data_IF_649451739452
#
_entry.id   IF_649451739452
#
_cell.length_a   1.000
_cell.length_b   1.000
_cell.length_c   1.000
_cell.angle_alpha   90.00
_cell.angle_beta   90.00
_cell.angle_gamma   90.00
#
_symmetry.space_group_name_H-M   'P 1'
#
loop_
_entity.id
_entity.type
_entity.pdbx_description
1 polymer ?
#
# COMPACT_ATOMS: atom_id res chain seq x y z
N UNK A 1 37.26 51.27 78.10
CA UNK A 1 37.61 50.26 78.17
C UNK A 1 37.05 49.06 77.87
N UNK A 2 37.86 48.21 77.21
CA UNK A 2 37.08 46.64 76.63
C UNK A 2 35.90 46.90 76.58
N UNK A 3 35.45 46.51 75.09
CA UNK A 3 35.46 44.93 74.52
C UNK A 3 34.24 44.30 75.04
N UNK A 4 33.26 43.43 74.20
CA UNK A 4 33.27 43.11 72.91
C UNK A 4 31.94 42.37 72.65
N UNK A 5 31.59 42.50 71.06
CA UNK A 5 30.75 41.15 70.41
C UNK A 5 29.50 40.70 70.89
N UNK A 6 28.08 41.05 70.15
CA UNK A 6 27.49 39.96 69.12
C UNK A 6 26.25 40.65 68.64
N UNK A 7 26.60 40.29 67.46
CA UNK A 7 25.05 40.60 66.51
C UNK A 7 24.81 39.02 66.17
N UNK A 8 22.73 39.35 66.10
CA UNK A 8 21.89 38.22 66.07
C UNK A 8 20.78 38.98 66.02
N UNK A 9 20.67 39.42 64.44
CA UNK A 9 19.13 40.10 64.25
C UNK A 9 18.69 38.52 62.95
N UNK A 10 17.83 37.83 63.62
CA UNK A 10 16.87 36.64 62.95
C UNK A 10 16.11 37.53 61.99
N UNK A 11 16.95 37.34 60.77
CA UNK A 11 16.39 37.20 59.09
C UNK A 11 15.77 36.11 58.87
N UNK A 12 13.82 36.41 59.43
CA UNK A 12 13.14 35.69 58.81
C UNK A 12 12.89 35.90 57.29
N UNK A 13 13.46 34.56 56.71
CA UNK A 13 13.23 33.90 55.18
C UNK A 13 11.59 33.23 55.30
N UNK A 14 10.95 34.34 54.32
CA UNK A 14 9.72 34.49 53.56
C UNK A 14 10.18 32.81 52.82
N UNK A 15 9.39 31.89 52.80
CA UNK A 15 9.35 30.64 52.40
C UNK A 15 8.23 31.36 51.09
N UNK A 16 8.66 30.73 49.93
CA UNK A 16 7.52 31.22 48.55
C UNK A 16 7.08 30.41 48.64
N UNK A 17 5.65 30.65 48.31
CA UNK A 17 4.27 29.98 48.12
C UNK A 17 4.22 28.96 46.98
N UNK A 18 4.00 27.27 47.21
CA UNK A 18 4.29 26.27 46.02
C UNK A 18 4.20 24.74 46.54
N UNK A 19 4.74 25.04 47.67
CA UNK A 19 5.03 23.56 47.70
C UNK A 19 3.74 23.23 49.13
N UNK A 20 2.73 21.84 48.02
CA UNK A 20 1.73 20.99 48.36
C UNK A 20 2.35 20.39 49.51
N UNK A 21 2.18 20.56 50.81
CA UNK A 21 2.86 19.60 51.98
C UNK A 21 1.78 18.84 52.18
N UNK A 22 1.85 17.27 51.36
CA UNK A 22 0.98 15.93 51.55
C UNK A 22 0.68 16.10 52.94
N UNK A 23 -0.57 15.61 53.53
CA UNK A 23 -0.80 15.38 54.85
C UNK A 23 0.18 14.22 55.57
N UNK A 24 0.05 14.13 56.48
CA UNK A 24 0.96 13.32 57.48
C UNK A 24 0.96 12.24 57.37
N UNK A 25 -0.39 11.59 57.33
CA UNK A 25 -1.15 10.15 57.08
C UNK A 25 -0.82 9.94 55.71
N UNK A 26 -1.16 10.35 54.58
CA UNK A 26 -0.73 10.41 52.90
C UNK A 26 0.82 10.26 53.07
N UNK A 27 1.78 10.61 53.72
CA UNK A 27 3.16 10.90 53.36
C UNK A 27 3.60 9.18 53.83
N UNK A 28 3.09 8.40 55.47
CA UNK A 28 3.12 7.39 55.82
C UNK A 28 2.37 6.44 55.28
N UNK A 29 0.91 6.47 54.46
CA UNK A 29 0.45 5.40 53.61
C UNK A 29 1.47 5.23 52.74
N UNK A 30 1.90 6.12 51.89
CA UNK A 30 2.91 6.51 51.14
C UNK A 30 3.91 5.54 50.40
N UNK A 31 5.00 5.91 51.98
CA UNK A 31 6.01 5.62 52.62
C UNK A 31 5.90 3.58 52.78
N UNK A 32 4.64 3.02 53.33
CA UNK A 32 4.24 1.94 53.19
C UNK A 32 4.16 1.49 52.31
N UNK A 33 3.43 1.62 51.35
CA UNK A 33 3.22 1.27 49.65
C UNK A 33 4.57 1.10 48.89
N UNK A 34 4.78 2.31 48.93
CA UNK A 34 6.70 2.29 48.36
C UNK A 34 7.32 1.11 48.81
N UNK A 35 7.45 0.78 49.89
CA UNK A 35 8.05 -0.40 50.81
C UNK A 35 7.22 -1.62 50.38
N UNK A 36 6.46 -1.78 50.24
CA UNK A 36 5.87 -2.90 49.93
C UNK A 36 6.02 -3.43 48.18
N UNK A 37 5.83 -2.39 47.51
CA UNK A 37 5.95 -2.52 45.97
C UNK A 37 7.69 -2.90 45.67
N UNK A 38 8.66 -2.17 46.33
CA UNK A 38 10.17 -2.32 46.42
C UNK A 38 10.11 -3.60 46.65
N UNK A 39 9.53 -4.45 47.64
CA UNK A 39 9.64 -5.89 48.08
C UNK A 39 9.32 -6.76 47.09
N UNK A 40 7.99 -6.76 46.10
CA UNK A 40 7.42 -7.47 45.76
C UNK A 40 8.49 -7.40 44.35
N UNK A 41 8.92 -6.25 43.78
CA UNK A 41 9.91 -6.25 42.33
C UNK A 41 11.08 -6.59 42.96
N UNK A 42 11.61 -6.83 43.79
CA UNK A 42 13.00 -7.29 44.06
C UNK A 42 12.89 -8.99 44.30
N UNK A 43 12.30 -10.20 44.54
CA UNK A 43 11.31 -10.71 44.14
C UNK A 43 11.88 -11.08 42.65
N UNK A 44 11.71 -10.34 41.77
CA UNK A 44 12.02 -10.58 40.21
C UNK A 44 13.53 -10.39 39.49
N UNK A 45 13.62 -11.50 38.65
CA UNK A 45 14.48 -11.50 38.27
C UNK A 45 15.52 -10.11 37.28
N UNK A 46 14.57 -9.39 36.91
CA UNK A 46 14.06 -8.77 35.50
C UNK A 46 14.80 -7.34 36.15
N UNK A 47 15.78 -6.19 35.46
CA UNK A 47 15.96 -4.84 36.03
C UNK A 47 14.66 -4.13 36.15
N UNK A 48 13.65 -4.11 36.95
CA UNK A 48 12.72 -3.53 37.43
C UNK A 48 12.21 -2.36 38.13
N UNK A 49 12.07 -1.01 37.68
CA UNK A 49 11.55 -0.18 37.92
C UNK A 49 9.63 0.55 38.16
N UNK A 50 9.68 1.19 39.15
CA UNK A 50 8.18 1.77 38.79
C UNK A 50 7.90 3.22 38.64
N UNK A 51 7.42 3.86 37.96
CA UNK A 51 7.23 5.09 37.66
C UNK A 51 5.78 5.91 38.29
N UNK A 52 5.98 7.04 38.58
CA UNK A 52 4.78 7.71 39.06
C UNK A 52 4.19 8.17 37.96
N UNK A 53 3.03 9.01 37.72
CA UNK A 53 2.08 10.12 36.70
C UNK A 53 2.83 10.96 36.08
N UNK A 54 4.50 11.12 36.45
CA UNK A 54 5.11 12.18 35.72
C UNK A 54 6.45 11.65 35.26
N UNK A 55 6.22 10.04 35.23
CA UNK A 55 7.52 9.13 34.90
C UNK A 55 8.49 9.34 35.53
N UNK A 56 8.45 9.60 37.33
CA UNK A 56 9.88 9.73 37.59
C UNK A 56 9.75 8.40 38.06
N UNK A 57 10.96 7.88 38.19
CA UNK A 57 11.12 6.65 39.23
C UNK A 57 10.99 7.03 40.63
N UNK A 58 10.22 5.95 41.35
CA UNK A 58 9.98 6.19 42.22
C UNK A 58 10.72 4.72 43.26
N UNK A 59 10.91 3.81 42.71
CA UNK A 59 10.81 2.40 43.10
C UNK A 59 11.79 1.64 42.16
N UNK A 60 12.57 1.27 42.49
CA UNK A 60 13.91 -0.04 41.53
C UNK A 60 14.05 -1.19 42.43
N UNK A 61 14.16 -2.59 41.79
CA UNK A 61 14.42 -3.23 42.42
C UNK A 61 15.92 -4.00 42.29
N UNK A 62 16.34 -4.87 43.24
CA UNK A 62 17.94 -5.11 43.47
C UNK A 62 18.69 -5.42 42.26
N UNK A 63 17.65 -6.22 41.11
CA UNK A 63 18.31 -6.31 39.98
C UNK A 63 18.45 -5.03 38.93
N UNK A 64 17.72 -4.09 39.38
CA UNK A 64 18.28 -2.75 38.47
C UNK A 64 19.36 -2.07 39.05
N UNK A 65 20.02 -2.36 40.80
CA UNK A 65 20.69 -1.87 41.22
C UNK A 65 22.14 -2.86 41.14
N UNK A 66 21.77 -3.71 40.91
CA UNK A 66 23.31 -4.55 40.61
C UNK A 66 23.64 -4.50 38.98
N UNK A 67 22.88 -4.20 38.21
CA UNK A 67 22.92 -4.35 36.93
C UNK A 67 23.69 -2.59 36.76
N UNK A 68 22.84 -1.71 37.13
CA UNK A 68 23.52 0.15 37.50
C UNK A 68 24.86 -0.11 38.08
N UNK A 69 25.21 -0.83 39.24
CA UNK A 69 26.72 -0.76 39.40
C UNK A 69 27.51 -1.80 39.00
N UNK A 70 27.29 -2.42 38.33
CA UNK A 70 28.33 -3.42 37.26
C UNK A 70 28.41 -2.19 36.34
N UNK A 71 27.72 -1.47 35.31
CA UNK A 71 27.92 -0.96 34.48
C UNK A 71 28.56 0.58 34.96
N UNK A 72 28.85 0.93 36.13
CA UNK A 72 29.28 2.38 36.67
C UNK A 72 28.31 3.34 35.78
N UNK A 73 27.32 3.13 36.15
CA UNK A 73 26.04 4.46 36.14
C UNK A 73 26.35 5.05 37.31
N UNK A 74 26.29 6.32 37.00
CA UNK A 74 26.30 7.77 37.76
C UNK A 74 25.40 7.60 39.13
N UNK A 75 24.31 7.20 38.85
CA UNK A 75 23.09 6.94 39.69
C UNK A 75 22.48 5.65 39.85
N UNK A 76 23.12 4.89 40.74
CA UNK A 76 22.56 3.12 40.56
C UNK A 76 21.43 2.84 40.59
N UNK A 77 21.01 3.89 41.70
CA UNK A 77 19.63 3.71 42.43
C UNK A 77 18.46 4.57 41.15
N UNK A 78 18.95 5.32 40.34
CA UNK A 78 17.90 6.19 39.43
C UNK A 78 17.12 6.96 40.27
N UNK A 79 16.48 6.90 41.38
CA UNK A 79 15.36 7.25 42.11
C UNK A 79 15.09 8.83 42.32
N UNK A 80 13.97 9.34 41.81
CA UNK A 80 13.82 10.47 41.30
C UNK A 80 14.45 11.38 40.19
N UNK A 81 14.68 10.33 39.33
CA UNK A 81 14.81 10.64 37.69
C UNK A 81 13.65 10.30 37.23
N UNK A 82 13.42 11.17 35.96
CA UNK A 82 12.46 10.85 34.78
C UNK A 82 13.28 10.02 33.95
N UNK A 83 12.28 8.76 33.95
CA UNK A 83 12.77 7.65 33.11
C UNK A 83 12.50 8.08 31.77
N UNK A 84 11.10 8.82 30.97
CA UNK A 84 11.12 9.10 29.74
C UNK A 84 11.71 10.13 29.44
N UNK A 85 12.17 11.63 30.33
CA UNK A 85 13.16 12.14 30.26
C UNK A 85 14.75 11.31 29.83
N UNK A 86 14.94 10.07 30.49
CA UNK A 86 16.34 9.32 30.02
C UNK A 86 16.48 8.90 28.93
N UNK A 87 15.33 8.01 28.35
CA UNK A 87 14.86 7.51 27.17
C UNK A 87 14.63 8.75 25.95
N UNK A 88 14.21 9.67 26.25
CA UNK A 88 14.16 10.97 25.06
C UNK A 88 15.33 11.17 24.84
N UNK A 89 16.49 11.23 25.45
CA UNK A 89 17.71 11.61 25.97
C UNK A 89 18.77 10.65 25.28
N UNK A 90 18.25 9.50 24.94
CA UNK A 90 19.07 8.86 24.39
C UNK A 90 19.53 8.47 22.67
N UNK A 91 20.69 8.70 22.55
CA UNK A 91 21.46 8.90 21.13
C UNK A 91 22.19 7.75 20.98
N UNK A 92 22.40 7.46 19.46
CA UNK A 92 22.70 6.27 18.44
C UNK A 92 21.60 5.64 18.08
N UNK A 93 22.46 3.95 17.83
CA UNK A 93 21.31 3.19 17.15
C UNK A 93 20.45 2.43 18.09
N UNK A 94 20.04 3.46 19.24
CA UNK A 94 19.05 2.65 20.16
C UNK A 94 18.04 3.77 19.93
N UNK A 95 18.07 5.00 20.09
CA UNK A 95 17.47 5.95 20.16
C UNK A 95 16.20 6.60 19.58
N UNK A 96 15.96 5.96 18.61
CA UNK A 96 14.91 5.43 17.80
C UNK A 96 13.51 4.28 18.78
N UNK A 97 14.35 3.57 19.01
CA UNK A 97 13.56 2.24 20.18
C UNK A 97 13.23 2.87 21.44
N UNK A 98 14.38 3.70 21.87
CA UNK A 98 14.33 5.02 23.22
C UNK A 98 12.98 5.68 23.00
N UNK A 99 12.77 6.84 22.51
CA UNK A 99 11.55 7.37 21.75
C UNK A 99 10.41 6.81 21.60
N UNK A 100 10.49 5.52 21.13
CA UNK A 100 9.01 4.45 20.82
C UNK A 100 8.58 3.95 22.29
N UNK A 101 9.50 3.54 22.82
CA UNK A 101 9.49 2.97 24.48
C UNK A 101 9.06 4.22 25.60
N UNK A 102 9.42 5.59 24.97
CA UNK A 102 8.83 6.75 26.28
C UNK A 102 7.65 7.13 25.68
N UNK A 103 7.32 6.80 24.29
CA UNK A 103 6.14 7.44 23.79
C UNK A 103 5.01 6.37 24.22
N UNK A 104 5.03 5.04 24.17
CA UNK A 104 4.11 3.77 24.48
C UNK A 104 4.32 3.74 26.18
N UNK A 105 5.24 4.23 26.82
CA UNK A 105 4.70 4.62 28.27
C UNK A 105 4.04 5.58 28.77
N UNK A 106 4.06 6.70 28.16
CA UNK A 106 3.22 8.35 27.80
C UNK A 106 2.16 7.74 27.50
N UNK A 107 1.66 6.51 26.84
CA UNK A 107 0.44 6.41 26.88
C UNK A 107 -0.33 5.37 27.58
N UNK A 108 0.22 4.74 27.97
CA UNK A 108 -0.18 3.72 29.43
C UNK A 108 -0.08 4.33 30.90
N UNK A 109 0.55 5.39 30.58
CA UNK A 109 0.37 6.54 31.48
C UNK A 109 -1.41 7.25 32.24
N UNK A 110 -1.13 7.80 30.33
CA UNK A 110 -2.78 7.80 29.66
C UNK A 110 -3.85 7.40 30.08
N UNK A 111 -3.49 6.01 30.10
CA UNK A 111 -4.70 4.78 30.00
C UNK A 111 -5.20 4.33 28.76
N UNK A 112 -4.59 5.17 27.57
CA UNK A 112 -4.93 4.68 26.01
C UNK A 112 -4.37 3.04 25.79
N UNK A 113 -3.00 3.04 26.52
CA UNK A 113 -3.08 1.51 26.18
C UNK A 113 -2.69 0.27 27.39
N UNK A 114 -2.77 -0.94 27.20
CA UNK A 114 -2.78 -1.38 28.57
C UNK A 114 -1.51 -2.04 28.94
N UNK A 115 -0.38 -2.17 27.99
CA UNK A 115 0.72 -2.32 28.01
C UNK A 115 1.68 -1.61 26.77
N UNK A 116 3.23 -1.75 27.11
CA UNK A 116 4.20 -1.64 25.93
C UNK A 116 5.11 -2.70 26.14
N UNK A 117 5.76 -3.00 24.76
CA UNK A 117 6.54 -3.58 24.89
C UNK A 117 7.54 -3.48 23.35
N UNK A 118 8.61 -2.98 24.00
CA UNK A 118 9.85 -2.82 22.98
C UNK A 118 11.28 -3.42 23.53
N UNK A 119 11.86 -3.96 22.08
CA UNK A 119 12.71 -4.88 21.83
C UNK A 119 13.82 -3.82 21.64
N UNK A 120 14.93 -3.74 22.38
CA UNK A 120 15.99 -2.93 21.92
C UNK A 120 17.59 -3.79 22.14
N UNK A 121 18.60 -3.26 21.08
CA UNK A 121 19.74 -3.95 21.28
C UNK A 121 20.65 -2.65 22.62
N UNK A 122 21.43 -3.22 22.94
CA UNK A 122 21.83 -2.81 24.30
C UNK A 122 23.37 -3.01 24.11
N UNK A 123 24.55 -1.76 23.69
CA UNK A 123 26.11 -2.67 23.75
C UNK A 123 26.35 -2.68 24.88
N UNK A 124 26.93 -3.40 25.86
CA UNK A 124 27.69 -3.82 26.56
C UNK A 124 28.69 -4.02 27.31
N UNK A 125 29.95 -3.92 27.37
CA UNK A 125 31.06 -3.62 27.32
C UNK A 125 31.72 -4.25 26.11
N UNK A 126 31.40 -3.78 25.02
CA UNK A 126 31.76 -3.93 23.51
C UNK A 126 30.90 -5.17 22.79
N UNK A 127 29.96 -5.87 23.67
CA UNK A 127 28.95 -6.83 23.01
C UNK A 127 27.45 -6.73 22.96
N UNK A 128 27.07 -6.74 22.20
CA UNK A 128 25.39 -6.11 21.36
C UNK A 128 24.74 -7.44 22.31
N UNK A 129 24.16 -7.13 23.36
CA UNK A 129 22.69 -7.59 23.20
C UNK A 129 21.44 -7.19 23.40
N UNK A 130 20.90 -8.00 23.66
CA UNK A 130 19.16 -7.55 23.64
C UNK A 130 18.29 -7.64 24.72
N UNK A 131 17.43 -6.53 24.66
CA UNK A 131 16.62 -6.29 25.81
C UNK A 131 15.17 -6.03 25.51
N UNK A 132 13.98 -6.54 26.05
CA UNK A 132 12.95 -6.61 25.75
C UNK A 132 12.55 -5.65 27.34
N UNK A 133 12.40 -4.39 26.81
CA UNK A 133 11.82 -3.21 27.82
C UNK A 133 9.72 -3.79 27.71
N UNK A 134 9.44 -3.89 29.02
CA UNK A 134 7.76 -4.15 29.00
C UNK A 134 7.05 -3.28 30.04
N UNK A 135 6.46 -2.72 29.83
CA UNK A 135 5.95 -1.53 30.84
C UNK A 135 4.40 -1.66 30.47
N UNK A 136 3.74 -1.73 32.31
CA UNK A 136 2.13 -1.96 32.20
C UNK A 136 1.72 -1.07 33.60
N UNK A 137 0.56 -0.76 33.41
CA UNK A 137 0.05 0.15 34.48
C UNK A 137 -0.37 -0.82 35.51
N UNK A 138 -0.27 -0.06 37.05
CA UNK A 138 -0.24 -0.44 37.85
C UNK A 138 -1.77 0.59 38.99
N UNK A 139 -2.67 -0.24 39.28
CA UNK A 139 -4.12 0.10 39.77
C UNK A 139 -3.77 0.48 41.46
N UNK A 140 -4.36 1.20 41.97
CA UNK A 140 -4.49 1.43 43.39
C UNK A 140 -3.23 1.33 44.66
N UNK A 141 -1.96 1.81 43.90
CA UNK A 141 -0.44 2.05 44.31
C UNK A 141 -0.89 3.17 44.75
N UNK A 142 -1.40 4.31 44.72
CA UNK A 142 -1.30 5.29 45.62
C UNK A 142 -0.43 6.09 44.14
N UNK A 143 0.55 7.47 44.13
CA UNK A 143 0.75 7.54 42.91
C UNK A 143 1.55 6.75 42.20
N UNK A 144 2.05 5.58 42.92
CA UNK A 144 2.78 4.87 41.32
C UNK A 144 2.12 4.23 40.29
N UNK A 145 2.58 4.41 39.21
CA UNK A 145 1.27 4.34 37.70
C UNK A 145 1.83 3.23 37.15
N UNK A 146 2.84 3.01 36.46
CA UNK A 146 3.60 2.27 35.79
C UNK A 146 5.00 1.41 36.20
N UNK A 147 4.81 -0.14 35.85
CA UNK A 147 6.03 -0.58 36.27
C UNK A 147 6.37 -0.91 34.72
N UNK A 148 7.90 -0.76 34.97
CA UNK A 148 9.10 -0.81 33.50
C UNK A 148 9.53 -2.09 34.51
N UNK A 149 9.94 -2.84 32.76
CA UNK A 149 11.18 -4.26 33.17
C UNK A 149 12.16 -4.20 31.55
N UNK A 150 12.81 -4.54 32.62
CA UNK A 150 13.87 -4.74 31.05
C UNK A 150 14.62 -6.43 31.67
N UNK A 151 14.39 -7.22 30.60
CA UNK A 151 15.38 -8.42 30.73
C UNK A 151 15.63 -9.04 29.60
N UNK A 152 17.24 -9.70 29.42
CA UNK A 152 17.70 -10.12 28.23
C UNK A 152 16.93 -11.10 28.03
N UNK A 153 16.90 -10.74 26.38
CA UNK A 153 16.31 -11.76 25.19
C UNK A 153 17.37 -12.06 24.80
N UNK A 154 17.44 -13.79 24.51
CA UNK A 154 18.65 -14.13 23.52
C UNK A 154 18.52 -13.75 21.63
N UNK A 155 19.59 -13.64 21.22
CA UNK A 155 19.75 -13.10 19.36
C UNK A 155 18.73 -14.03 18.84
N UNK A 156 18.30 -15.32 18.99
CA UNK A 156 17.25 -15.94 18.28
C UNK A 156 16.22 -15.67 18.53
N UNK A 157 15.56 -15.32 19.57
CA UNK A 157 14.18 -15.12 20.01
C UNK A 157 13.93 -13.25 19.08
N UNK A 158 14.80 -12.65 19.86
CA UNK A 158 14.66 -11.14 18.84
C UNK A 158 14.48 -11.61 17.08
N UNK A 159 15.41 -12.45 16.25
CA UNK A 159 15.05 -12.78 15.23
C UNK A 159 13.80 -12.88 14.87
N UNK A 160 13.51 -13.98 15.25
CA UNK A 160 12.12 -15.07 15.34
C UNK A 160 10.73 -13.82 15.57
N UNK A 161 11.04 -13.12 16.62
CA UNK A 161 9.78 -12.26 16.74
C UNK A 161 9.84 -11.21 15.68
N UNK A 162 11.20 -10.63 15.24
CA UNK A 162 11.61 -9.87 14.05
C UNK A 162 10.74 -9.86 12.64
N UNK A 163 11.26 -11.27 12.52
CA UNK A 163 10.87 -11.80 11.20
C UNK A 163 9.15 -12.33 11.19
N UNK A 164 8.54 -12.62 12.23
CA UNK A 164 7.04 -12.81 12.25
C UNK A 164 6.69 -11.13 12.36
N UNK A 165 7.29 -10.40 12.84
CA UNK A 165 6.61 -8.78 12.73
C UNK A 165 6.27 -8.80 11.73
N UNK A 166 7.76 -8.28 10.58
CA UNK A 166 7.84 -8.15 9.01
C UNK A 166 6.86 -9.23 8.23
N UNK A 167 7.01 -10.42 8.35
CA UNK A 167 6.11 -11.53 7.59
C UNK A 167 4.41 -10.64 7.95
N UNK A 168 3.74 -10.50 9.09
CA UNK A 168 2.24 -9.97 9.37
C UNK A 168 2.80 -8.64 8.27
N UNK A 169 3.58 -7.87 8.42
CA UNK A 169 3.52 -6.48 7.36
C UNK A 169 3.08 -6.45 5.91
N UNK A 170 4.38 -7.48 5.49
CA UNK A 170 4.13 -7.98 4.46
C UNK A 170 3.46 -8.45 3.69
N UNK A 171 2.29 -9.20 4.47
CA UNK A 171 1.17 -9.78 4.20
C UNK A 171 -0.04 -8.80 4.12
N UNK A 172 -0.16 -7.92 5.07
CA UNK A 172 -0.91 -6.69 5.25
C UNK A 172 -0.38 -5.65 3.80
N UNK A 173 0.66 -5.83 3.58
CA UNK A 173 0.90 -4.91 2.47
C UNK A 173 0.61 -5.54 0.98
N UNK A 174 0.54 -6.84 0.77
CA UNK A 174 0.52 -7.57 -0.08
C UNK A 174 -1.32 -7.37 -0.61
N UNK A 175 -2.13 -7.73 0.30
CA UNK A 175 -3.63 -7.86 0.34
C UNK A 175 -3.73 -6.60 -0.20
N UNK A 176 -3.56 -5.43 0.61
CA UNK A 176 -3.54 -4.07 -0.14
C UNK A 176 -3.30 -3.93 -1.67
N UNK A 177 -2.44 -4.27 -1.53
CA UNK A 177 -1.88 -4.46 -3.19
C UNK A 177 -2.59 -5.01 -4.35
N UNK A 178 -3.05 -6.49 -3.95
CA UNK A 178 -4.35 -7.15 -4.00
C UNK A 178 -5.31 -6.32 -4.88
N UNK A 179 -5.98 -5.81 -3.35
CA UNK A 179 -7.16 -5.09 -2.97
C UNK A 179 -7.14 -4.15 -4.68
N UNK A 180 -6.20 -3.19 -4.49
CA UNK A 180 -5.71 -2.09 -5.37
C UNK A 180 -5.45 -2.62 -7.12
N UNK A 181 -5.03 -3.71 -7.21
CA UNK A 181 -4.69 -4.22 -8.66
C UNK A 181 -5.86 -4.74 -9.17
N UNK A 182 -6.84 -5.20 -8.10
CA UNK A 182 -8.10 -5.99 -8.51
C UNK A 182 -8.76 -4.77 -9.27
N UNK A 183 -9.42 -3.41 -8.03
CA UNK A 183 -9.87 -2.54 -8.16
C UNK A 183 -9.51 -1.79 -9.89
N UNK A 184 -8.35 -1.67 -10.02
CA UNK A 184 -7.75 -1.24 -11.00
C UNK A 184 -8.49 -2.24 -12.30
N UNK A 185 -8.42 -3.05 -12.26
CA UNK A 185 -8.45 -4.07 -13.34
C UNK A 185 -9.60 -4.30 -13.82
N UNK A 186 -10.97 -4.01 -12.71
CA UNK A 186 -12.46 -3.98 -12.67
C UNK A 186 -12.45 -2.62 -13.71
N UNK A 187 -12.04 -1.72 -13.01
CA UNK A 187 -12.38 0.28 -13.59
C UNK A 187 -11.88 0.11 -15.12
N UNK A 188 -10.63 -0.40 -15.58
CA UNK A 188 -9.77 -0.89 -16.95
C UNK A 188 -11.00 -1.65 -17.49
N UNK A 189 -11.97 -2.53 -17.32
CA UNK A 189 -12.37 -3.41 -17.84
C UNK A 189 -14.03 -2.77 -18.12
N UNK A 190 -14.23 -1.94 -17.02
CA UNK A 190 -15.56 -1.31 -17.53
C UNK A 190 -15.00 0.37 -18.29
N UNK A 191 -14.01 0.54 -18.07
CA UNK A 191 -13.78 1.94 -19.68
C UNK A 191 -13.91 1.34 -20.90
N UNK A 192 -13.22 0.22 -20.56
CA UNK A 192 -13.39 -0.38 -22.67
C UNK A 192 -14.65 -0.74 -22.50
N UNK A 193 -15.83 -0.98 -21.51
CA UNK A 193 -16.87 -1.37 -21.80
C UNK A 193 -17.73 -0.43 -22.74
N UNK A 194 -17.72 1.04 -21.29
CA UNK A 194 -18.60 1.84 -21.65
C UNK A 194 -17.88 2.62 -23.01
N UNK A 195 -16.60 2.33 -23.88
CA UNK A 195 -16.03 3.49 -24.57
C UNK A 195 -16.55 2.17 -25.95
N UNK A 196 -17.04 1.20 -25.97
CA UNK A 196 -17.36 -0.14 -26.72
C UNK A 196 -18.91 0.16 -27.12
N UNK A 197 -20.05 0.35 -25.97
CA UNK A 197 -21.01 0.94 -26.07
C UNK A 197 -21.50 1.80 -26.82
N UNK A 198 -20.61 3.29 -26.50
CA UNK A 198 -20.51 4.31 -27.60
C UNK A 198 -20.00 4.31 -28.55
N UNK A 199 -19.36 3.84 -29.20
CA UNK A 199 -18.62 3.44 -30.67
C UNK A 199 -19.98 2.57 -31.13
N UNK A 200 -20.33 1.48 -30.99
CA UNK A 200 -21.96 0.98 -31.33
C UNK A 200 -23.21 1.83 -31.85
N UNK A 201 -23.03 2.85 -30.81
CA UNK A 201 -24.19 3.81 -30.84
C UNK A 201 -24.28 4.20 -31.59
N UNK A 202 -22.82 5.18 -31.79
CA UNK A 202 -22.26 6.18 -32.37
C UNK A 202 -22.47 5.31 -34.18
N UNK A 203 -22.04 4.30 -34.51
CA UNK A 203 -22.43 3.70 -36.19
C UNK A 203 -23.97 3.74 -35.74
N UNK A 204 -24.48 2.89 -34.94
CA UNK A 204 -25.91 2.22 -35.50
C UNK A 204 -26.33 3.88 -35.22
N UNK A 205 -26.45 5.10 -35.25
CA UNK A 205 -26.80 5.73 -34.77
C UNK A 205 -27.05 6.92 -36.71
N UNK A 206 -25.39 6.91 -36.61
CA UNK A 206 -25.09 7.08 -38.18
C UNK A 206 -25.59 6.48 -39.29
N UNK A 207 -25.83 5.33 -39.23
CA UNK A 207 -26.53 4.04 -40.08
C UNK A 207 -27.56 4.54 -40.32
N UNK A 208 -28.80 4.76 -38.70
CA UNK A 208 -29.72 5.18 -38.80
C UNK A 208 -30.48 6.18 -39.20
N UNK A 209 -29.79 7.79 -39.54
CA UNK A 209 -29.54 8.47 -39.52
C UNK A 209 -29.21 8.99 -41.46
N UNK A 210 -28.29 8.10 -41.96
CA UNK A 210 -28.06 8.27 -43.12
C UNK A 210 -28.83 7.37 -44.37
N UNK A 211 -28.99 5.92 -43.50
CA UNK A 211 -29.22 5.08 -44.56
C UNK A 211 -30.89 5.43 -45.01
N UNK A 212 -32.18 5.63 -44.81
CA UNK A 212 -33.47 6.30 -45.41
C UNK A 212 -33.12 7.40 -46.38
N UNK A 213 -31.66 8.34 -46.24
CA UNK A 213 -31.71 9.43 -47.33
C UNK A 213 -30.66 8.67 -48.38
N UNK A 214 -30.03 7.62 -48.28
CA UNK A 214 -29.54 7.12 -49.32
C UNK A 214 -30.79 6.26 -50.18
N UNK A 215 -31.65 5.27 -49.30
CA UNK A 215 -32.11 4.63 -50.31
C UNK A 215 -33.45 5.57 -50.73
N UNK A 216 -34.04 6.71 -50.59
CA UNK A 216 -34.68 7.90 -51.43
C UNK A 216 -33.94 8.20 -52.43
N UNK A 217 -32.76 8.65 -52.19
CA UNK A 217 -31.80 9.07 -53.55
C UNK A 217 -31.69 8.44 -54.63
N UNK A 218 -31.54 7.19 -53.89
CA UNK A 218 -31.31 5.45 -55.19
C UNK A 218 -32.98 5.24 -56.01
N UNK A 219 -34.25 6.27 -55.39
CA UNK A 219 -35.56 5.54 -55.78
C UNK A 219 -35.94 6.61 -56.89
N UNK A 220 -34.64 7.84 -56.91
CA UNK A 220 -35.21 8.78 -57.83
C UNK A 220 -34.20 8.97 -59.05
N UNK A 221 -34.82 9.46 -60.23
CA UNK A 221 -34.85 9.59 -61.29
C UNK A 221 -33.14 9.88 -61.55
N UNK A 222 -32.25 9.36 -61.43
CA UNK A 222 -30.94 9.67 -60.97
C UNK A 222 -30.42 9.63 -63.09
N UNK A 223 -29.05 10.34 -63.10
CA UNK A 223 -28.64 10.19 -64.41
C UNK A 223 -26.99 9.36 -63.96
N UNK A 224 -26.25 9.15 -64.95
CA UNK A 224 -25.26 7.70 -64.59
C UNK A 224 -24.30 8.45 -63.77
N UNK A 225 -24.00 9.33 -64.06
CA UNK A 225 -22.60 10.08 -62.80
C UNK A 225 -23.19 10.26 -61.32
N UNK A 226 -24.78 10.60 -61.11
CA UNK A 226 -24.93 11.03 -59.85
C UNK A 226 -25.28 8.99 -59.44
N UNK A 227 -25.98 8.32 -60.52
CA UNK A 227 -25.59 6.54 -59.65
C UNK A 227 -24.58 6.43 -59.30
N UNK A 228 -23.65 6.70 -60.02
CA UNK A 228 -21.60 6.37 -59.36
C UNK A 228 -21.64 7.01 -57.91
N UNK A 229 -21.87 7.98 -58.09
CA UNK A 229 -21.63 8.76 -56.79
C UNK A 229 -22.03 8.39 -55.52
N UNK A 230 -23.57 8.18 -55.62
CA UNK A 230 -24.30 7.58 -54.35
C UNK A 230 -23.85 6.17 -54.28
N UNK A 231 -23.48 5.48 -55.16
CA UNK A 231 -22.57 4.09 -54.97
C UNK A 231 -21.61 4.16 -53.67
N UNK A 232 -20.67 4.95 -54.89
CA UNK A 232 -19.42 5.20 -53.80
C UNK A 232 -19.44 6.17 -52.47
N UNK A 233 -20.43 6.45 -52.39
CA UNK A 233 -20.61 7.19 -51.04
C UNK A 233 -21.00 6.23 -49.75
N UNK A 234 -22.57 4.71 -50.45
CA UNK A 234 -22.61 4.25 -49.66
C UNK A 234 -21.84 3.10 -49.65
N UNK A 235 -20.83 2.57 -50.40
CA UNK A 235 -19.61 1.53 -50.50
C UNK A 235 -18.91 2.24 -49.23
N UNK A 236 -18.17 3.88 -49.26
CA UNK A 236 -17.28 4.23 -47.91
C UNK A 236 -18.02 4.09 -46.88
N UNK A 237 -19.63 4.37 -46.58
CA UNK A 237 -20.04 4.52 -45.73
C UNK A 237 -19.50 3.18 -44.61
N UNK A 238 -20.04 2.13 -46.20
CA UNK A 238 -19.81 0.66 -45.81
C UNK A 238 -18.83 0.14 -45.17
N UNK A 239 -17.65 0.70 -45.91
CA UNK A 239 -16.40 0.31 -45.68
C UNK A 239 -15.82 0.96 -44.41
N UNK A 240 -16.40 1.98 -43.90
CA UNK A 240 -16.24 2.67 -42.46
C UNK A 240 -16.94 2.17 -41.61
N UNK A 241 -18.02 1.54 -41.89
CA UNK A 241 -18.80 0.96 -40.78
C UNK A 241 -17.87 -0.39 -40.56
N UNK A 242 -17.81 -1.08 -41.46
CA UNK A 242 -16.60 -2.28 -41.40
C UNK A 242 -15.30 -2.14 -40.64
N UNK A 243 -14.72 -1.44 -40.75
CA UNK A 243 -13.36 -1.08 -40.51
C UNK A 243 -13.59 -0.65 -39.12
N UNK A 244 -14.52 0.17 -38.63
CA UNK A 244 -14.97 0.45 -36.81
C UNK A 244 -15.90 -1.33 -36.50
N UNK A 245 -16.13 -1.79 -36.88
CA UNK A 245 -16.99 -3.25 -36.71
C UNK A 245 -15.47 -4.18 -36.41
N UNK A 246 -14.77 -4.22 -37.29
CA UNK A 246 -13.37 -4.78 -37.31
C UNK A 246 -12.32 -4.57 -36.23
N UNK A 247 -12.08 -3.63 -36.01
CA UNK A 247 -11.50 -2.74 -34.89
C UNK A 247 -12.00 -2.90 -33.63
N UNK A 248 -13.34 -3.17 -33.53
CA UNK A 248 -14.51 -4.12 -32.45
C UNK A 248 -13.62 -5.17 -32.10
N UNK A 249 -13.90 -5.99 -33.32
CA UNK A 249 -13.87 -7.90 -33.27
C UNK A 249 -12.56 -7.79 -33.22
N UNK A 250 -11.39 -7.28 -33.50
CA UNK A 250 -9.82 -7.54 -33.38
C UNK A 250 -9.40 -7.18 -31.82
N UNK A 251 -9.61 -6.16 -31.28
CA UNK A 251 -9.63 -5.73 -30.52
C UNK A 251 -10.20 -6.80 -29.05
N UNK A 252 -11.01 -7.84 -29.67
CA UNK A 252 -11.27 -8.88 -28.17
C UNK A 252 -10.86 -10.01 -28.94
N UNK A 253 -9.95 -9.99 -29.71
CA UNK A 253 -9.03 -10.90 -30.22
C UNK A 253 -7.52 -10.98 -29.97
N UNK A 254 -6.98 -9.69 -28.37
CA UNK A 254 -6.43 -9.33 -28.03
C UNK A 254 -5.16 -8.82 -29.21
N UNK A 255 -5.40 -8.42 -30.11
CA UNK A 255 -4.48 -8.10 -31.32
C UNK A 255 -3.70 -6.63 -30.77
N UNK A 256 -2.35 -6.48 -30.86
CA UNK A 256 -2.01 -4.83 -30.44
C UNK A 256 -2.64 -3.98 -32.22
N UNK A 257 -2.47 -2.39 -31.77
CA UNK A 257 -3.02 -1.73 -32.63
C UNK A 257 -1.89 -1.93 -33.86
N UNK A 258 -0.19 -2.51 -33.72
CA UNK A 258 -0.08 -2.93 -34.93
C UNK A 258 -0.50 -3.58 -36.05
N UNK A 259 -0.77 -5.03 -34.85
CA UNK A 259 -1.25 -6.26 -35.70
C UNK A 259 -2.87 -6.02 -36.18
N UNK A 260 -3.41 -5.07 -35.87
CA UNK A 260 -5.06 -4.66 -35.99
C UNK A 260 -4.39 -3.91 -37.52
N UNK A 261 -3.62 -2.97 -37.59
CA UNK A 261 -3.25 -2.64 -38.68
C UNK A 261 -2.92 -3.26 -40.01
N UNK A 262 -1.86 -4.44 -39.77
CA UNK A 262 -1.72 -5.45 -40.63
C UNK A 262 -2.84 -6.66 -40.97
N UNK A 263 -3.95 -6.42 -40.15
CA UNK A 263 -5.05 -7.52 -40.43
C UNK A 263 -6.72 -6.81 -41.27
N UNK A 264 -6.19 -5.46 -41.16
CA UNK A 264 -7.10 -4.21 -42.31
C UNK A 264 -6.43 -4.42 -43.72
N UNK A 265 -5.06 -4.05 -43.55
CA UNK A 265 -4.74 -4.36 -45.07
C UNK A 265 -4.47 -5.97 -45.55
N UNK A 266 -4.41 -6.91 -45.03
CA UNK A 266 -4.57 -8.26 -45.02
C UNK A 266 -6.29 -8.44 -46.07
N UNK A 267 -7.23 -7.79 -45.53
CA UNK A 267 -8.61 -7.77 -45.62
C UNK A 267 -9.04 -6.59 -46.51
N UNK A 268 -8.04 -5.79 -47.09
CA UNK A 268 -8.04 -4.79 -48.70
C UNK A 268 -7.57 -5.94 -49.77
N UNK A 269 -6.54 -6.71 -49.46
CA UNK A 269 -6.36 -7.61 -50.51
C UNK A 269 -5.23 -7.31 -50.33
N UNK A 270 -4.26 -6.35 -50.06
CA UNK A 270 -2.81 -5.85 -49.97
C UNK A 270 -1.88 -7.52 -49.62
N UNK A 271 -0.98 -7.34 -50.91
CA UNK A 271 0.29 -8.17 -50.53
C UNK A 271 1.36 -8.11 -49.74
N UNK A 272 2.07 -8.90 -49.05
CA UNK A 272 3.22 -8.55 -47.86
C UNK A 272 3.31 -7.13 -48.35
N UNK A 273 4.46 -7.29 -49.49
CA UNK A 273 5.20 -6.59 -50.24
C UNK A 273 4.66 -5.09 -49.52
N UNK A 274 3.26 -4.82 -50.58
CA UNK A 274 2.11 -3.57 -50.43
C UNK A 274 1.77 -3.16 -48.92
N UNK A 275 1.85 -4.03 -47.67
CA UNK A 275 2.00 -3.84 -46.63
C UNK A 275 2.59 -3.31 -46.05
N UNK A 276 4.17 -3.70 -46.45
CA UNK A 276 5.52 -3.10 -45.95
C UNK A 276 5.49 -1.75 -46.56
N UNK A 277 5.54 -1.43 -47.33
CA UNK A 277 5.50 -0.07 -47.86
C UNK A 277 4.57 0.98 -47.69
N UNK A 278 3.44 0.53 -47.57
CA UNK A 278 2.14 0.93 -46.92
C UNK A 278 2.05 1.55 -45.24
N UNK A 279 3.50 0.80 -44.47
CA UNK A 279 3.30 1.02 -43.38
C UNK A 279 5.07 1.32 -42.98
N UNK A 280 5.23 1.71 -44.21
CA UNK A 280 7.06 2.02 -43.70
C UNK A 280 7.69 1.23 -43.12
N UNK A 281 8.04 0.13 -43.19
CA UNK A 281 7.97 -1.30 -42.12
C UNK A 281 8.54 -2.40 -42.97
N UNK A 282 9.51 -2.86 -42.67
CA UNK A 282 10.04 -4.55 -43.33
C UNK A 282 9.15 -5.40 -43.70
N UNK A 283 9.40 -6.00 -44.84
CA UNK A 283 8.57 -7.20 -45.40
C UNK A 283 8.69 -8.11 -43.99
N UNK A 284 10.06 -8.44 -43.37
CA UNK A 284 10.36 -9.49 -42.35
C UNK A 284 9.26 -9.09 -41.18
N UNK A 285 9.21 -7.68 -40.75
CA UNK A 285 8.50 -7.52 -39.64
C UNK A 285 6.73 -7.91 -40.03
N UNK A 286 6.35 -7.37 -41.35
CA UNK A 286 5.35 -7.98 -41.50
C UNK A 286 4.61 -9.26 -41.56
N UNK A 287 5.40 -10.14 -41.74
CA UNK A 287 5.58 -11.81 -41.42
C UNK A 287 5.54 -12.22 -40.56
N UNK A 288 6.32 -11.33 -39.47
CA UNK A 288 6.57 -11.10 -37.87
C UNK A 288 4.94 -11.05 -37.28
N UNK A 289 4.33 -9.90 -37.61
CA UNK A 289 2.92 -9.44 -37.11
C UNK A 289 2.04 -10.30 -38.11
N UNK A 290 1.92 -11.06 -39.13
CA UNK A 290 1.19 -12.08 -39.84
C UNK A 290 1.03 -13.57 -39.20
N UNK A 291 2.48 -13.67 -38.43
CA UNK A 291 2.64 -15.17 -37.62
C UNK A 291 2.07 -14.88 -36.35
N UNK A 292 2.18 -13.86 -35.54
CA UNK A 292 0.85 -13.24 -34.70
C UNK A 292 0.09 -13.62 -34.32
N UNK A 293 -0.50 -12.58 -35.41
CA UNK A 293 -2.28 -13.06 -35.65
C UNK A 293 -2.63 -13.86 -35.90
N UNK A 294 -1.76 -14.76 -36.13
CA UNK A 294 -2.45 -16.65 -36.89
C UNK A 294 -2.47 -17.32 -35.36
N UNK A 295 -1.61 -16.65 -34.30
CA UNK A 295 -1.49 -17.27 -33.13
C UNK A 295 -2.54 -17.19 -32.52
N UNK A 296 -2.95 -15.78 -32.13
CA UNK A 296 -3.71 -15.14 -31.28
C UNK A 296 -4.70 -15.28 -32.19
N UNK A 297 -5.61 -15.99 -33.33
CA UNK A 297 -6.25 -16.45 -34.43
C UNK A 297 -6.59 -17.88 -33.99
N UNK A 298 -5.91 -18.68 -33.31
CA UNK A 298 -5.97 -20.29 -33.26
C UNK A 298 -5.50 -20.57 -34.95
N UNK A 299 -4.89 -20.16 -35.73
CA UNK A 299 -5.37 -21.11 -36.85
C UNK A 299 -3.55 -20.93 -37.08
N UNK A 300 -2.59 -21.27 -36.07
CA UNK A 300 -1.14 -21.42 -36.06
C UNK A 300 -1.19 -22.93 -36.88
N UNK A 301 -0.60 -22.65 -37.40
CA UNK A 301 0.16 -23.98 -38.47
C UNK A 301 -0.87 -24.74 -39.10
N UNK A 302 -2.13 -24.10 -39.29
CA UNK A 302 -2.93 -24.77 -40.46
C UNK A 302 -3.18 -23.87 -41.49
N UNK A 303 -3.19 -24.92 -42.83
CA UNK A 303 -3.55 -24.18 -43.93
C UNK A 303 -4.87 -23.80 -44.20
N UNK A 304 -5.09 -22.95 -43.61
CA UNK A 304 -6.05 -21.59 -43.69
C UNK A 304 -5.54 -20.19 -43.98
N UNK A 305 -5.89 -19.56 -45.23
CA UNK A 305 -5.24 -18.33 -45.33
C UNK A 305 -6.32 -17.54 -44.30
N UNK A 306 -5.27 -16.48 -43.97
CA UNK A 306 -5.37 -15.23 -42.99
C UNK A 306 -6.39 -14.71 -42.77
N UNK A 307 -6.43 -14.28 -44.66
CA UNK A 307 -7.44 -13.33 -44.97
C UNK A 307 -8.89 -14.07 -44.55
N UNK A 308 -9.00 -15.17 -45.07
CA UNK A 308 -10.22 -15.97 -45.12
C UNK A 308 -10.63 -15.69 -43.78
N UNK A 309 -9.82 -16.44 -42.98
CA UNK A 309 -10.03 -16.24 -41.35
C UNK A 309 -10.43 -15.07 -40.76
N UNK A 310 -9.86 -14.13 -41.25
CA UNK A 310 -10.56 -12.47 -40.82
C UNK A 310 -11.89 -12.43 -41.05
N UNK A 311 -12.22 -12.50 -42.81
CA UNK A 311 -13.24 -12.89 -43.28
C UNK A 311 -14.43 -13.49 -42.30
N UNK A 312 -14.17 -14.67 -41.91
CA UNK A 312 -15.13 -15.52 -41.15
C UNK A 312 -15.24 -15.12 -39.93
N UNK A 313 -14.88 -13.98 -39.44
CA UNK A 313 -14.89 -13.53 -38.17
C UNK A 313 -15.92 -12.01 -37.82
N UNK A 314 -16.30 -11.88 -39.39
CA UNK A 314 -17.12 -10.82 -40.08
C UNK A 314 -18.24 -11.07 -39.22
N UNK A 315 -19.22 -10.34 -38.77
CA UNK A 315 -20.72 -10.69 -38.46
C UNK A 315 -21.57 -10.58 -39.61
N UNK A 316 -21.24 -9.76 -40.36
CA UNK A 316 -22.02 -9.84 -41.41
C UNK A 316 -21.23 -10.25 -42.37
N UNK A 317 -21.31 -11.30 -42.74
CA UNK A 317 -20.77 -12.31 -44.05
C UNK A 317 -22.32 -11.82 -45.02
N UNK A 318 -22.15 -10.97 -45.94
CA UNK A 318 -23.07 -10.70 -47.30
C UNK A 318 -22.38 -11.97 -48.12
N UNK A 319 -21.76 -12.64 -48.00
CA UNK A 319 -21.14 -13.81 -48.85
C UNK A 319 -21.75 -15.04 -48.60
N UNK A 320 -22.19 -15.29 -47.59
CA UNK A 320 -23.16 -16.29 -47.36
C UNK A 320 -24.58 -16.63 -47.79
N UNK A 321 -25.23 -15.41 -47.83
CA UNK A 321 -26.32 -14.84 -48.37
C UNK A 321 -26.42 -14.97 -49.79
N UNK A 322 -25.31 -14.46 -50.51
CA UNK A 322 -25.08 -14.71 -51.90
C UNK A 322 -24.90 -16.08 -52.53
N UNK A 323 -24.02 -17.13 -51.56
CA UNK A 323 -24.45 -18.33 -52.26
C UNK A 323 -25.67 -19.11 -51.37
N UNK A 324 -26.18 -19.06 -50.69
CA UNK A 324 -27.53 -19.20 -50.56
C UNK A 324 -28.52 -19.01 -52.17
N UNK A 325 -28.71 -17.66 -52.28
CA UNK A 325 -29.24 -17.75 -53.25
C UNK A 325 -29.00 -18.52 -54.61
N UNK A 326 -27.98 -19.10 -55.08
CA UNK A 326 -27.67 -19.53 -56.10
C UNK A 326 -28.24 -21.18 -55.62
N UNK A 327 -28.10 -22.09 -54.87
CA UNK A 327 -28.23 -23.46 -54.52
C UNK A 327 -29.73 -23.35 -54.60
N UNK A 328 -30.66 -22.68 -54.34
CA UNK A 328 -32.09 -22.72 -54.26
C UNK A 328 -33.34 -22.36 -55.49
N UNK A 329 -32.21 -22.49 -56.58
CA UNK A 329 -32.74 -23.02 -58.35
C UNK A 329 -32.14 -23.80 -58.82
N UNK A 330 -32.33 -25.01 -58.24
CA UNK A 330 -32.31 -26.15 -59.06
C UNK A 330 -33.43 -27.36 -58.56
#
# INVERSE_FOLDING_TARGET
>A
MKQDIAAGGTMERRISPGQSLMPKRTLEQWKATRKIAGLVIDSFPSNSAIVDEHGVIRVTNRAWREFARVHNMEHPEAIGMNYLNLADSATGICSEMAREAANGIKEVLKGFSTEVIVDYPCKVADEQRWFRMHATPVKGLGPLRVVISHHEINAETFQEDRIEALEKELKFERANQESVRTALKVLLQRREEERRETEERVLSGIRQALQPHLDKLHNTRLDSDQKRLVSAIQAQLHTLATQFGYNLAAKHLNLTPQEINVANLILDGKATKEIADALNISMNAIEFHRKNIRKKLGIRNKRVSLRCRLLSLEPSCVHQQFNMWKTDRR
#
